data_IF_765903793107
#
_entry.id   IF_765903793107
#
_cell.length_a   1.000
_cell.length_b   1.000
_cell.length_c   1.000
_cell.angle_alpha   90.00
_cell.angle_beta   90.00
_cell.angle_gamma   90.00
#
_symmetry.space_group_name_H-M   'P 1'
#
loop_
_entity.id
_entity.type
_entity.pdbx_description
1 polymer ?
#
# COMPACT_ATOMS: atom_id res chain seq x y z
N UNK A 1 -7.27 -30.16 17.81
CA UNK A 1 -7.46 -28.72 17.64
C UNK A 1 -6.49 -27.80 17.18
N UNK A 2 -6.58 -27.08 15.70
CA UNK A 2 -5.40 -25.94 15.79
C UNK A 2 -5.99 -25.02 16.05
N UNK A 3 -5.30 -24.48 16.77
CA UNK A 3 -5.62 -22.96 17.21
C UNK A 3 -5.68 -22.09 16.24
N UNK A 4 -6.64 -21.46 16.09
CA UNK A 4 -6.84 -20.36 15.34
C UNK A 4 -6.10 -18.92 15.81
N UNK A 5 -4.84 -18.65 14.89
CA UNK A 5 -3.88 -17.60 15.24
C UNK A 5 -4.57 -16.08 14.77
N UNK A 6 -5.20 -15.20 15.33
CA UNK A 6 -5.38 -14.09 14.84
C UNK A 6 -4.47 -13.15 14.88
N UNK A 7 -3.78 -13.21 13.98
CA UNK A 7 -2.66 -11.38 14.28
C UNK A 7 -3.23 -10.54 14.30
N UNK A 8 -3.34 -9.60 15.08
CA UNK A 8 -3.90 -8.39 14.71
C UNK A 8 -2.87 -7.36 14.58
N UNK A 9 -2.83 -7.00 13.69
CA UNK A 9 -2.32 -5.91 12.71
C UNK A 9 -2.86 -4.81 13.33
N UNK A 10 -2.54 -3.59 14.62
CA UNK A 10 -2.62 -2.21 14.93
C UNK A 10 -2.16 -1.22 13.56
N UNK A 11 -2.47 -1.00 12.82
CA UNK A 11 -2.10 -0.04 11.97
C UNK A 11 -2.01 1.43 12.74
N UNK A 12 -0.96 2.12 13.56
CA UNK A 12 -1.55 3.07 14.58
C UNK A 12 -0.68 3.99 13.24
N UNK A 13 -1.65 4.28 12.30
CA UNK A 13 -1.50 5.54 11.84
C UNK A 13 -1.68 6.76 11.81
N UNK A 14 -2.69 6.82 12.56
CA UNK A 14 -3.24 8.01 13.24
C UNK A 14 -1.81 9.24 13.88
N UNK A 15 -0.89 8.53 14.73
CA UNK A 15 0.26 8.97 15.51
C UNK A 15 1.34 9.82 14.42
N UNK A 16 1.32 9.05 13.06
CA UNK A 16 2.49 9.56 12.48
C UNK A 16 1.77 11.03 11.35
N UNK A 17 0.48 11.12 11.37
CA UNK A 17 -0.19 11.77 10.88
C UNK A 17 0.15 13.18 11.42
N UNK A 18 -0.03 13.11 12.87
CA UNK A 18 -0.14 14.60 13.87
C UNK A 18 1.13 15.20 13.85
N UNK A 19 2.54 13.71 13.99
CA UNK A 19 3.53 14.48 14.05
C UNK A 19 4.06 15.13 12.73
N UNK A 20 3.93 14.89 11.60
CA UNK A 20 3.86 14.92 10.15
C UNK A 20 3.17 16.19 9.61
N UNK A 21 2.41 17.03 9.83
CA UNK A 21 1.34 17.65 9.16
C UNK A 21 2.09 18.82 8.57
N UNK A 22 3.39 19.07 9.45
CA UNK A 22 3.78 20.40 8.84
C UNK A 22 4.54 20.35 7.77
N UNK A 23 5.25 19.29 7.15
CA UNK A 23 5.85 18.53 6.33
C UNK A 23 4.91 18.30 4.92
N UNK A 24 3.66 18.53 4.97
CA UNK A 24 3.18 18.33 3.84
C UNK A 24 2.42 19.45 3.57
N UNK A 25 3.22 20.22 3.19
CA UNK A 25 2.92 21.57 1.61
C UNK A 25 3.63 20.79 0.18
N UNK A 26 2.38 20.33 -0.14
CA UNK A 26 2.21 19.62 -1.32
C UNK A 26 2.02 21.07 -1.93
N UNK A 27 3.32 21.70 -2.47
CA UNK A 27 3.29 22.50 -3.58
C UNK A 27 3.20 22.00 -4.87
N UNK A 28 1.94 21.72 -5.14
CA UNK A 28 2.37 21.82 -6.68
C UNK A 28 2.93 22.14 -7.64
N UNK A 29 4.49 21.91 -7.64
CA UNK A 29 5.07 22.10 -8.75
C UNK A 29 4.47 21.92 -10.82
N UNK A 30 3.93 23.52 -10.16
CA UNK A 30 3.44 23.21 -11.79
C UNK A 30 4.36 23.60 -12.74
N UNK A 31 4.89 23.05 -12.68
CA UNK A 31 5.56 23.16 -14.34
C UNK A 31 5.25 21.90 -15.27
N UNK A 32 4.14 21.75 -15.77
CA UNK A 32 3.64 21.18 -17.04
C UNK A 32 4.29 21.47 -17.66
N UNK A 33 5.89 21.04 -17.95
CA UNK A 33 6.37 21.24 -19.33
C UNK A 33 5.22 20.86 -20.71
N UNK A 34 4.83 21.34 -21.20
CA UNK A 34 4.08 20.96 -22.90
C UNK A 34 4.91 19.79 -23.30
N UNK A 35 4.46 18.57 -23.19
CA UNK A 35 5.39 17.73 -23.94
C UNK A 35 4.21 16.05 -23.92
N UNK A 36 3.55 15.75 -25.08
CA UNK A 36 2.72 14.52 -24.93
C UNK A 36 2.49 14.31 -23.85
N UNK A 37 0.96 14.37 -23.69
CA UNK A 37 -0.11 13.57 -23.07
C UNK A 37 0.44 12.12 -22.70
N UNK A 38 1.57 11.44 -22.72
CA UNK A 38 1.73 9.77 -23.06
C UNK A 38 0.84 9.36 -21.28
N UNK A 39 -0.36 8.86 -21.88
CA UNK A 39 -0.49 7.75 -20.55
C UNK A 39 -0.01 6.97 -20.29
N UNK A 40 -0.05 6.65 -18.86
CA UNK A 40 1.13 5.26 -18.48
C UNK A 40 0.66 4.51 -18.90
N UNK A 41 0.86 3.50 -19.66
CA UNK A 41 1.03 2.24 -19.80
C UNK A 41 0.98 1.09 -18.95
N UNK A 42 0.29 -0.01 -18.86
CA UNK A 42 0.19 -1.05 -17.85
C UNK A 42 2.38 -1.59 -17.30
N UNK A 43 2.77 -1.51 -18.75
CA UNK A 43 4.35 -1.33 -19.23
C UNK A 43 4.89 -0.78 -17.98
N UNK A 44 4.84 0.48 -18.07
CA UNK A 44 5.46 1.54 -17.48
C UNK A 44 5.31 1.20 -16.16
N UNK A 45 3.78 0.98 -15.75
CA UNK A 45 3.63 0.62 -14.18
C UNK A 45 4.12 -0.73 -13.90
N UNK A 46 4.39 -1.68 -14.52
CA UNK A 46 5.20 -2.93 -14.31
C UNK A 46 6.66 -2.61 -14.17
N UNK A 47 7.25 -1.95 -15.08
CA UNK A 47 8.37 -1.40 -15.04
C UNK A 47 9.01 -0.56 -13.57
N UNK A 48 7.96 0.66 -13.29
CA UNK A 48 8.30 0.78 -11.66
C UNK A 48 7.90 0.25 -10.53
N UNK A 49 6.80 -0.63 -10.71
CA UNK A 49 6.76 -1.20 -9.79
C UNK A 49 7.72 -2.47 -9.27
N UNK A 50 8.35 -3.45 -10.59
CA UNK A 50 9.59 -3.67 -10.30
C UNK A 50 10.68 -3.19 -9.33
N UNK A 51 11.07 -1.44 -10.04
CA UNK A 51 11.89 -0.85 -8.87
C UNK A 51 12.19 -0.23 -8.06
N UNK A 52 10.62 -0.13 -7.74
CA UNK A 52 9.63 -0.37 -6.30
C UNK A 52 10.37 -1.56 -5.01
N UNK A 53 9.81 -2.67 -5.28
CA UNK A 53 10.61 -4.00 -4.94
C UNK A 53 11.95 -4.39 -5.07
N UNK A 54 12.60 -4.17 -6.21
CA UNK A 54 14.61 -4.55 -6.45
C UNK A 54 14.60 -3.19 -5.16
N UNK A 55 14.99 -1.85 -5.87
CA UNK A 55 15.49 -0.68 -4.94
C UNK A 55 14.48 -0.08 -3.96
N UNK A 56 13.81 -0.29 -3.64
CA UNK A 56 13.42 0.67 -2.06
C UNK A 56 12.63 -0.43 -1.29
N UNK A 57 12.58 -1.63 -1.57
CA UNK A 57 12.04 -3.02 -0.40
C UNK A 57 12.96 -3.55 -0.27
N UNK A 58 13.59 -4.28 -1.36
CA UNK A 58 14.68 -5.72 -1.70
C UNK A 58 15.96 -4.63 -0.63
N UNK A 59 16.54 -3.82 -1.38
CA UNK A 59 17.62 -2.59 -1.13
C UNK A 59 17.56 -2.01 0.83
N UNK A 60 16.39 -2.15 1.11
CA UNK A 60 16.27 -1.74 2.52
C UNK A 60 15.96 -3.00 3.83
N UNK A 61 16.32 -4.09 2.71
CA UNK A 61 16.40 -5.35 3.93
C UNK A 61 15.19 -6.19 4.28
N UNK A 62 14.20 -6.22 3.52
CA UNK A 62 12.87 -6.71 3.43
C UNK A 62 13.56 -8.35 2.53
N UNK A 63 13.31 -9.12 2.18
CA UNK A 63 13.82 -10.51 2.18
C UNK A 63 12.75 -11.75 2.22
N UNK A 64 11.54 -12.04 2.69
CA UNK A 64 10.68 -13.09 2.61
C UNK A 64 10.32 -12.62 0.80
N UNK A 65 10.22 -13.82 0.42
CA UNK A 65 10.05 -13.77 -0.88
C UNK A 65 8.83 -13.87 -1.22
N UNK A 66 7.51 -14.32 -0.62
CA UNK A 66 5.94 -14.46 -0.56
C UNK A 66 6.09 -12.63 -0.54
N UNK A 67 6.61 -12.01 0.67
CA UNK A 67 6.00 -10.83 0.65
C UNK A 67 6.34 -10.14 -0.67
N UNK A 68 7.72 -9.81 -1.51
CA UNK A 68 7.94 -9.67 -2.35
C UNK A 68 7.72 -9.83 -4.07
N UNK A 69 7.30 -11.25 -3.90
CA UNK A 69 6.30 -11.86 -5.10
C UNK A 69 4.51 -11.02 -5.01
N UNK A 70 3.97 -11.10 -3.66
CA UNK A 70 3.03 -9.92 -3.28
C UNK A 70 3.23 -8.69 -4.28
N UNK A 71 3.93 -7.80 -3.38
CA UNK A 71 4.42 -6.37 -3.43
C UNK A 71 4.61 -6.40 -5.00
N UNK A 72 5.16 -7.25 -6.13
CA UNK A 72 5.88 -7.16 -7.29
C UNK A 72 4.15 -7.58 -8.15
N UNK A 73 3.11 -8.65 -7.62
CA UNK A 73 1.67 -8.59 -8.15
C UNK A 73 0.88 -7.56 -7.67
N UNK A 74 0.89 -6.73 -7.07
CA UNK A 74 -0.55 -6.79 -6.69
C UNK A 74 0.01 -4.52 -7.26
N UNK A 75 -1.13 -4.53 -7.87
CA UNK A 75 -0.84 -3.11 -8.74
C UNK A 75 -1.25 -1.71 -8.25
N UNK A 76 -0.65 -1.77 -7.29
CA UNK A 76 -0.59 -0.14 -6.39
C UNK A 76 -1.00 1.00 -6.68
N UNK A 77 -1.05 0.93 -8.11
CA UNK A 77 -1.82 2.36 -9.15
C UNK A 77 -2.77 2.33 -9.02
N UNK A 78 -3.59 1.48 -8.48
CA UNK A 78 -5.32 0.95 -8.91
C UNK A 78 -5.80 1.32 -7.57
N UNK A 79 -5.09 1.63 -6.30
CA UNK A 79 -5.28 1.43 -5.17
C UNK A 79 -5.49 2.85 -4.83
N UNK A 80 -4.91 3.99 -5.68
CA UNK A 80 -4.66 5.47 -5.68
C UNK A 80 -5.20 6.36 -6.11
N UNK A 81 -6.27 7.59 -5.93
CA UNK A 81 -7.26 8.35 -6.92
C UNK A 81 -5.98 8.68 -8.29
N UNK A 82 -6.86 9.02 -9.24
CA UNK A 82 -6.28 8.88 -10.94
C UNK A 82 -4.71 9.76 -10.80
N UNK A 83 -4.92 10.92 -10.68
CA UNK A 83 -4.07 12.15 -10.46
C UNK A 83 -2.86 11.61 -9.30
N UNK A 84 -3.18 10.87 -8.46
CA UNK A 84 -1.42 10.42 -7.84
C UNK A 84 -0.86 9.08 -8.63
N UNK A 85 -1.49 8.34 -9.75
CA UNK A 85 -1.21 7.25 -10.04
C UNK A 85 -0.08 7.12 -10.18
N UNK A 86 0.75 8.57 -11.59
CA UNK A 86 1.94 8.18 -11.69
C UNK A 86 3.26 8.37 -10.74
N UNK A 87 2.83 8.83 -9.42
CA UNK A 87 3.88 8.76 -7.80
C UNK A 87 3.38 7.17 -7.41
N UNK A 88 2.54 6.43 -7.35
CA UNK A 88 2.11 5.46 -6.64
C UNK A 88 3.23 4.44 -6.47
N UNK A 89 4.23 4.20 -7.44
CA UNK A 89 5.60 3.37 -6.95
C UNK A 89 7.08 4.17 -6.39
N UNK A 90 6.66 5.67 -6.06
CA UNK A 90 7.54 6.54 -5.54
C UNK A 90 7.50 6.03 -4.04
N UNK A 91 8.58 5.96 -3.39
CA UNK A 91 8.79 5.44 -1.88
C UNK A 91 8.48 6.92 -0.89
N UNK A 92 7.17 6.51 -0.69
CA UNK A 92 6.00 7.72 0.08
C UNK A 92 4.73 7.33 0.09
N UNK A 93 4.23 7.91 1.24
CA UNK A 93 2.76 7.64 1.47
C UNK A 93 2.08 8.57 0.36
N UNK A 94 0.54 8.69 0.04
CA UNK A 94 -0.28 9.43 -0.87
C UNK A 94 -1.69 9.26 -0.44
N UNK A 95 -1.97 10.39 -0.46
CA UNK A 95 -3.76 10.50 -0.03
C UNK A 95 -4.65 9.78 -1.08
N UNK A 96 -5.53 9.43 -0.43
CA UNK A 96 -6.64 8.44 -0.77
C UNK A 96 -7.70 9.04 -0.49
N UNK A 97 -8.10 10.31 -0.32
CA UNK A 97 -8.96 11.07 0.44
C UNK A 97 -9.23 11.06 1.47
N UNK A 98 -10.41 12.22 2.26
CA UNK A 98 -10.83 11.88 3.62
C UNK A 98 -9.67 11.94 4.68
N UNK A 99 -8.75 12.52 3.89
CA UNK A 99 -7.64 12.99 4.96
C UNK A 99 -6.72 12.01 5.36
N UNK A 100 -6.81 10.99 4.83
CA UNK A 100 -6.24 9.16 5.02
C UNK A 100 -5.52 9.12 3.44
N UNK A 101 -4.25 8.08 4.00
CA UNK A 101 -3.22 7.59 2.90
C UNK A 101 -2.92 6.60 2.69
N UNK A 102 -2.42 5.87 1.55
CA UNK A 102 -1.75 4.70 1.48
C UNK A 102 -0.70 4.88 2.04
N UNK A 103 -0.39 3.79 2.70
CA UNK A 103 1.17 3.38 3.44
C UNK A 103 2.05 3.64 2.35
N UNK A 104 3.19 3.89 2.38
CA UNK A 104 4.34 4.21 1.67
C UNK A 104 4.55 2.77 0.95
N UNK A 105 5.25 2.19 0.16
CA UNK A 105 5.25 0.81 -0.28
C UNK A 105 6.50 -0.08 1.02
N UNK A 106 7.46 0.54 0.90
CA UNK A 106 8.04 0.03 1.88
C UNK A 106 7.73 -0.41 3.23
N UNK A 107 6.49 0.51 3.65
CA UNK A 107 6.21 0.40 5.24
C UNK A 107 5.39 -0.87 5.19
N UNK A 108 4.25 -1.25 4.08
CA UNK A 108 3.78 -2.22 3.36
C UNK A 108 4.35 -3.74 3.70
N UNK A 109 5.59 -3.52 3.08
CA UNK A 109 6.44 -4.84 2.84
C UNK A 109 7.00 -5.13 4.21
N UNK A 110 7.82 -4.18 4.97
CA UNK A 110 8.36 -4.05 6.44
C UNK A 110 7.23 -4.82 7.25
N UNK A 111 5.76 -4.45 7.51
CA UNK A 111 5.08 -4.79 8.31
C UNK A 111 4.57 -6.15 7.92
N UNK A 112 4.11 -6.50 6.73
CA UNK A 112 3.83 -7.68 6.10
C UNK A 112 4.85 -8.73 6.59
N UNK A 113 5.82 -8.69 6.43
CA UNK A 113 7.42 -9.49 6.75
C UNK A 113 7.41 -9.75 7.83
N UNK A 114 7.00 -8.51 8.83
CA UNK A 114 7.01 -9.04 10.41
C UNK A 114 6.08 -9.39 10.71
N UNK A 115 5.04 -9.90 10.50
CA UNK A 115 3.85 -10.72 10.65
C UNK A 115 4.23 -12.35 10.70
N UNK A 116 5.57 -12.83 9.71
CA UNK A 116 5.58 -14.26 9.52
C UNK A 116 4.34 -15.04 9.02
N UNK A 117 3.66 -14.20 8.12
CA UNK A 117 2.36 -15.91 7.99
C UNK A 117 2.47 -16.37 6.70
N UNK A 118 1.85 -17.12 6.48
CA UNK A 118 1.45 -18.25 5.20
C UNK A 118 0.44 -18.56 4.86
N UNK A 119 0.35 -19.35 3.72
CA UNK A 119 -1.40 -19.60 3.03
C UNK A 119 -2.42 -20.50 4.24
N UNK A 120 -1.42 -20.50 5.42
CA UNK A 120 -2.92 -21.36 6.41
C UNK A 120 -3.01 -20.15 7.38
N UNK A 121 -3.16 -18.95 7.46
CA UNK A 121 -3.08 -17.76 8.65
C UNK A 121 -4.03 -17.23 8.07
N UNK A 122 -5.07 -16.69 9.30
CA UNK A 122 -5.99 -15.48 8.93
C UNK A 122 -5.76 -14.25 9.65
N UNK A 123 -5.79 -13.26 9.03
CA UNK A 123 -5.53 -11.64 9.25
C UNK A 123 -6.26 -10.97 9.24
N UNK A 124 -5.85 -10.32 10.18
CA UNK A 124 -7.13 -9.33 10.79
C UNK A 124 -6.66 -7.51 10.48
N UNK A 125 -6.97 -7.11 9.79
CA UNK A 125 -6.59 -5.63 9.14
C UNK A 125 -7.17 -4.33 9.76
N UNK A 126 -6.74 -3.56 10.34
CA UNK A 126 -7.32 -2.34 11.09
C UNK A 126 -7.57 -1.19 10.41
N UNK A 127 -8.47 -0.50 9.49
CA UNK A 127 -8.02 0.29 8.71
C UNK A 127 -7.60 -0.04 7.21
N UNK A 128 -8.76 -0.23 6.80
CA UNK A 128 -8.70 -0.84 5.83
C UNK A 128 -8.32 0.00 4.08
N UNK A 129 -8.52 1.52 4.85
CA UNK A 129 -7.97 2.50 3.64
C UNK A 129 -8.55 2.49 2.12
N UNK A 130 -7.37 2.17 1.83
CA UNK A 130 -7.47 1.96 0.38
C UNK A 130 -7.75 0.56 -0.41
N UNK A 131 -7.75 -0.17 0.86
CA UNK A 131 -7.40 -1.69 0.38
C UNK A 131 -6.11 -2.65 -0.17
N UNK A 132 -5.27 -1.46 -0.14
CA UNK A 132 -3.84 -1.66 -0.35
C UNK A 132 -2.97 -2.56 0.15
N UNK A 133 -3.14 -2.81 1.43
CA UNK A 133 -2.46 -3.62 2.26
C UNK A 133 -3.38 -5.21 2.82
N UNK A 134 -4.74 -5.01 2.45
CA UNK A 134 -5.42 -6.13 2.41
C UNK A 134 -5.21 -7.08 1.17
N UNK A 135 -5.16 -6.27 0.15
CA UNK A 135 -4.37 -6.73 -1.01
C UNK A 135 -3.31 -7.70 -1.59
N UNK A 136 -2.08 -6.87 -0.25
CA UNK A 136 -0.76 -7.46 -0.59
C UNK A 136 -1.29 -8.94 0.50
N UNK A 137 -1.50 -9.05 1.50
CA UNK A 137 -2.05 -9.46 2.41
C UNK A 137 -2.65 -10.90 2.03
N UNK A 138 -3.40 -10.84 1.22
CA UNK A 138 -4.68 -11.83 0.03
C UNK A 138 -3.92 -12.11 -0.81
N UNK A 139 -2.66 -12.05 -1.08
CA UNK A 139 -2.20 -12.97 -2.30
C UNK A 139 -0.90 -13.75 -1.08
N UNK A 140 -0.74 -13.91 0.05
CA UNK A 140 0.62 -14.55 0.73
C UNK A 140 -0.80 -15.78 1.98
N UNK A 141 -2.03 -14.92 2.83
CA UNK A 141 -2.86 -15.82 3.67
C UNK A 141 -3.94 -16.66 2.81
N UNK A 142 -4.86 -17.09 3.74
CA UNK A 142 -5.62 -18.40 3.06
C UNK A 142 -6.94 -17.25 3.15
N UNK A 143 -7.33 -16.38 4.31
CA UNK A 143 -8.24 -15.09 3.99
C UNK A 143 -7.72 -14.10 4.81
N UNK A 144 -8.04 -13.09 4.79
CA UNK A 144 -8.04 -11.66 5.01
C UNK A 144 -9.31 -10.62 5.54
N UNK A 145 -9.64 -10.47 7.22
CA UNK A 145 -11.04 -9.47 7.16
C UNK A 145 -10.10 -8.33 7.52
N UNK A 146 -11.12 -7.16 7.21
CA UNK A 146 -10.71 -5.88 7.54
C UNK A 146 -11.32 -5.36 8.05
N UNK A 147 -11.38 -3.98 8.32
CA UNK A 147 -12.34 -3.28 9.42
C UNK A 147 -11.46 -1.72 8.78
N UNK A 148 -12.57 -0.81 8.65
CA UNK A 148 -12.30 0.12 8.64
C UNK A 148 -13.14 1.48 9.34
N UNK A 149 -12.96 2.71 10.04
CA UNK A 149 -14.10 3.02 10.53
C UNK A 149 -14.56 4.45 9.57
N UNK A 150 -14.10 4.59 8.81
CA UNK A 150 -14.59 5.92 7.92
C UNK A 150 -15.68 4.94 6.46
N UNK A 151 -16.69 5.22 6.86
CA UNK A 151 -17.72 4.35 5.87
C UNK A 151 -17.34 4.56 4.13
N UNK A 152 -16.97 5.75 4.05
CA UNK A 152 -17.01 6.38 2.49
C UNK A 152 -15.43 5.17 2.04
N UNK A 153 -14.44 5.28 2.95
CA UNK A 153 -13.27 4.75 2.62
C UNK A 153 -13.46 3.40 2.49
N UNK A 154 -14.61 2.38 3.21
CA UNK A 154 -14.67 1.05 3.65
C UNK A 154 -16.04 0.39 2.22
N UNK A 155 -16.19 1.69 2.14
CA UNK A 155 -17.47 1.16 0.85
C UNK A 155 -16.22 1.30 -0.38
N UNK A 156 -15.60 2.09 -0.84
CA UNK A 156 -14.29 2.18 -1.77
C UNK A 156 -13.54 1.47 -2.22
N UNK A 157 -13.03 0.72 -0.91
CA UNK A 157 -12.58 -0.82 -0.87
C UNK A 157 -12.78 -2.15 -1.59
N UNK A 158 -14.05 -2.01 -1.27
CA UNK A 158 -15.12 -3.27 -2.24
C UNK A 158 -15.72 -3.21 -2.80
N UNK A 159 -15.44 -2.42 -3.95
CA UNK A 159 -15.09 -2.17 -5.12
C UNK A 159 -14.30 -3.00 -5.94
#
# INVERSE_FOLDING_TARGET
MKYLTFILIIIVLACVFYAYRPFMNFKGQDSIADGENTEFTEEDYARKRKRMVEQQIMARGVRDKKVLDAMQSVRRHLFVPEQYRIYSYNDQPLPIGLGQTISQPYIVALMTEMLDVDNSDIVLEIGTGSGYQAAVLSAIVREVYTIEIIEELGLLADE
#
